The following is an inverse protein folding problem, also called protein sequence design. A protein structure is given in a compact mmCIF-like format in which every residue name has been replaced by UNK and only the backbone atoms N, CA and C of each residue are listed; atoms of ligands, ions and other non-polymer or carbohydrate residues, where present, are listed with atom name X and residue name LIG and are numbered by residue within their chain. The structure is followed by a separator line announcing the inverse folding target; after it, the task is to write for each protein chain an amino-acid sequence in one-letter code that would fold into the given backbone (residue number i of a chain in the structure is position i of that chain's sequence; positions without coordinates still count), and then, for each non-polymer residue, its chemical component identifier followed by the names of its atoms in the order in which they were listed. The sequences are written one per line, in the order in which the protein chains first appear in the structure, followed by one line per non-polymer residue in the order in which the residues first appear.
data_IF_077084991080
#
_entry.id   IF_077084991080
#
_cell.length_a   1.000
_cell.length_b   1.000
_cell.length_c   1.000
_cell.angle_alpha   90.00
_cell.angle_beta   90.00
_cell.angle_gamma   90.00
#
_symmetry.space_group_name_H-M   'P 1'
#
loop_
_entity.id
_entity.type
_entity.pdbx_description
1 polymer ?
#
# COMPACT_ATOMS: atom_id res chain seq x y z
N UNK A 1 -16.30 11.78 18.62
CA UNK A 1 -15.08 12.28 17.46
C UNK A 1 -15.16 10.73 17.05
N UNK A 2 -15.05 10.82 15.52
CA UNK A 2 -14.54 10.03 14.76
C UNK A 2 -13.33 10.50 13.94
N UNK A 3 -12.05 9.65 13.88
CA UNK A 3 -10.85 9.85 13.88
C UNK A 3 -10.75 9.75 12.04
N UNK A 4 -10.93 10.17 11.01
CA UNK A 4 -10.45 9.92 9.47
C UNK A 4 -9.32 10.02 9.25
N UNK A 5 -8.47 8.87 8.75
CA UNK A 5 -7.63 8.63 8.57
C UNK A 5 -7.11 8.68 6.87
N UNK A 6 -6.96 9.49 5.98
CA UNK A 6 -6.39 9.53 4.73
C UNK A 6 -5.21 8.71 4.84
N UNK A 7 -5.42 8.15 3.65
CA UNK A 7 -4.02 7.36 3.11
C UNK A 7 -3.87 7.01 1.75
N UNK A 8 -2.23 6.50 1.73
CA UNK A 8 -2.24 6.18 0.24
C UNK A 8 -1.17 4.14 1.00
N UNK A 9 -2.10 3.66 0.23
CA UNK A 9 -2.15 2.43 0.42
C UNK A 9 -0.31 1.61 0.49
N UNK A 10 0.76 2.26 -0.10
CA UNK A 10 2.12 2.38 -0.60
C UNK A 10 2.95 3.52 -0.40
N UNK A 11 2.27 4.18 0.59
CA UNK A 11 2.95 5.10 1.14
C UNK A 11 4.09 4.94 2.66
N UNK A 12 5.33 4.96 2.46
CA UNK A 12 6.16 4.60 3.77
C UNK A 12 5.37 5.49 4.54
N UNK A 13 4.97 6.66 4.32
CA UNK A 13 4.61 7.45 5.47
C UNK A 13 3.27 6.94 6.18
N UNK A 14 2.61 6.87 5.18
CA UNK A 14 1.15 6.13 5.94
C UNK A 14 1.17 4.83 6.75
N UNK A 15 2.46 4.37 5.97
CA UNK A 15 2.56 2.40 6.99
C UNK A 15 3.38 3.09 8.39
N UNK A 16 4.11 4.36 8.71
CA UNK A 16 4.52 4.68 10.03
C UNK A 16 3.54 5.01 10.32
N UNK A 17 2.44 6.18 9.56
CA UNK A 17 1.15 6.41 10.54
C UNK A 17 -0.14 5.31 10.67
N UNK A 18 0.37 4.12 10.28
CA UNK A 18 -0.99 3.05 10.65
C UNK A 18 -0.44 2.67 11.72
N UNK A 19 0.82 2.38 12.02
CA UNK A 19 1.33 2.03 13.81
C UNK A 19 1.20 3.03 14.10
N UNK A 20 0.96 3.86 15.09
CA UNK A 20 0.33 5.39 15.53
C UNK A 20 -1.14 4.68 15.47
N UNK A 21 -1.68 4.91 14.80
CA UNK A 21 -3.16 4.12 14.58
C UNK A 21 -3.14 3.19 15.24
N UNK A 22 -2.80 1.93 15.45
CA UNK A 22 -2.18 0.62 15.76
C UNK A 22 -2.45 1.27 17.31
N UNK A 23 -1.50 1.96 17.59
CA UNK A 23 -1.20 2.10 19.08
C UNK A 23 -2.68 2.94 19.93
N UNK A 24 -3.46 4.04 19.08
CA UNK A 24 -4.40 5.05 18.89
C UNK A 24 -5.73 3.70 19.62
N UNK A 25 -5.68 2.82 18.71
CA UNK A 25 -7.33 2.19 18.97
C UNK A 25 -6.63 0.52 20.11
N UNK A 26 -5.25 0.30 20.08
CA UNK A 26 -4.75 -0.68 21.42
C UNK A 26 -5.25 0.07 22.64
N UNK A 27 -4.89 1.96 23.04
CA UNK A 27 -5.02 2.30 23.86
C UNK A 27 -6.40 2.83 24.25
N UNK A 28 -7.42 3.13 23.22
CA UNK A 28 -8.84 3.90 23.37
C UNK A 28 -9.76 2.98 23.45
N UNK A 29 -9.66 1.87 22.65
CA UNK A 29 -10.67 0.99 21.67
C UNK A 29 -11.80 1.61 21.28
N UNK A 30 -13.03 0.98 21.21
CA UNK A 30 -13.80 2.20 20.67
C UNK A 30 -14.23 3.69 20.84
N UNK A 31 -13.71 4.05 21.74
CA UNK A 31 -13.42 5.41 22.37
C UNK A 31 -13.02 6.31 21.31
N UNK A 32 -12.67 5.93 20.34
CA UNK A 32 -11.85 6.22 19.10
C UNK A 32 -12.25 5.47 18.09
N UNK A 33 -13.32 5.63 17.07
CA UNK A 33 -13.24 5.06 15.97
C UNK A 33 -12.85 5.83 15.37
N UNK A 34 -11.86 4.97 14.16
CA UNK A 34 -11.09 5.04 13.58
C UNK A 34 -11.81 4.52 11.69
N UNK A 35 -11.87 5.95 11.16
CA UNK A 35 -12.11 5.26 9.68
C UNK A 35 -11.12 5.96 8.40
N UNK A 36 -11.12 4.81 8.00
CA UNK A 36 -9.66 4.84 6.30
C UNK A 36 -10.71 5.70 4.94
N UNK A 37 -9.83 6.35 4.28
CA UNK A 37 -10.27 6.85 2.84
C UNK A 37 -8.73 7.14 2.56
N UNK A 38 -9.09 6.64 1.25
CA UNK A 38 -7.96 6.45 0.12
C UNK A 38 -7.99 8.15 -0.17
N UNK A 39 -6.45 8.98 0.15
CA UNK A 39 -6.01 9.62 -0.49
C UNK A 39 -5.05 9.93 -1.74
N UNK A 40 -5.48 9.99 -2.95
CA UNK A 40 -4.26 9.75 -3.72
C UNK A 40 -3.29 10.89 -4.04
N UNK A 41 -2.03 10.81 -3.87
CA UNK A 41 -1.07 11.97 -4.13
C UNK A 41 -0.92 12.15 -5.41
N UNK A 42 -0.74 13.85 -5.99
CA UNK A 42 -1.13 14.11 -6.93
C UNK A 42 -1.44 13.53 -8.10
N UNK A 43 -3.07 13.01 -7.49
CA UNK A 43 -4.23 12.67 -8.40
C UNK A 43 -3.74 10.92 -8.69
N UNK A 44 -2.89 10.77 -8.16
CA UNK A 44 -2.50 9.17 -8.73
C UNK A 44 -1.84 9.14 -9.86
N UNK A 45 -0.97 10.45 -10.30
CA UNK A 45 -0.05 10.34 -10.98
C UNK A 45 1.17 10.34 -10.76
N UNK A 46 2.41 9.46 -11.08
CA UNK A 46 3.52 9.10 -11.03
C UNK A 46 4.17 10.36 -10.61
N UNK A 47 5.00 10.25 -9.21
CA UNK A 47 5.91 11.17 -9.02
C UNK A 47 7.19 11.19 -9.92
N UNK A 48 7.85 11.93 -10.60
CA UNK A 48 8.88 12.09 -11.47
C UNK A 48 10.24 11.61 -10.75
N UNK A 49 10.41 10.44 -10.02
CA UNK A 49 11.28 10.30 -9.20
C UNK A 49 12.29 9.31 -9.78
N UNK A 50 13.93 9.42 -10.60
CA UNK A 50 14.54 8.18 -10.70
C UNK A 50 14.22 6.81 -9.38
N UNK A 51 14.58 6.02 -10.28
CA UNK A 51 15.07 4.61 -9.55
C UNK A 51 15.88 4.77 -8.07
N UNK A 52 16.99 6.13 -8.60
CA UNK A 52 18.15 5.81 -7.08
C UNK A 52 17.34 6.82 -6.11
N UNK A 53 16.62 7.90 -6.78
CA UNK A 53 16.04 8.89 -5.64
C UNK A 53 14.94 8.35 -5.03
N UNK A 54 13.90 7.30 -5.70
CA UNK A 54 13.27 6.73 -4.41
C UNK A 54 13.96 5.25 -3.65
N UNK A 55 15.26 5.20 -4.18
CA UNK A 55 16.06 4.13 -3.28
C UNK A 55 16.60 5.65 -2.28
N UNK A 56 16.88 6.20 -2.42
CA UNK A 56 17.43 7.29 -1.48
C UNK A 56 16.42 7.73 -0.57
N UNK A 57 15.15 8.13 -1.32
CA UNK A 57 13.85 8.01 -0.29
C UNK A 57 13.51 7.21 0.96
N UNK A 58 13.82 6.02 0.32
CA UNK A 58 13.78 4.76 1.06
C UNK A 58 14.83 4.61 2.12
N UNK A 59 15.91 4.83 1.74
CA UNK A 59 17.03 4.25 2.56
C UNK A 59 16.84 5.67 4.05
N UNK A 60 16.63 6.44 3.87
CA UNK A 60 16.59 7.96 4.32
C UNK A 60 15.31 7.52 5.97
N UNK A 61 14.15 7.28 5.47
CA UNK A 61 13.42 6.26 6.33
C UNK A 61 14.09 5.69 7.61
N UNK A 62 15.04 4.66 7.32
CA UNK A 62 15.54 3.95 7.81
C UNK A 62 16.88 4.82 9.03
N UNK A 63 17.59 5.39 8.17
CA UNK A 63 17.86 6.38 9.00
C UNK A 63 17.46 7.44 10.05
N UNK A 64 16.46 7.27 9.72
CA UNK A 64 15.71 9.16 10.37
C UNK A 64 14.93 7.96 11.85
N UNK A 65 14.37 7.11 11.03
CA UNK A 65 12.89 6.51 12.35
C UNK A 65 13.34 4.95 12.80
N UNK A 66 14.33 4.40 12.22
CA UNK A 66 14.77 3.11 12.34
C UNK A 66 13.99 2.14 11.73
N UNK A 67 12.69 2.41 10.93
CA UNK A 67 12.16 1.90 10.01
C UNK A 67 12.53 1.30 8.73
N UNK A 68 13.02 1.04 8.28
CA UNK A 68 13.17 -0.17 6.70
C UNK A 68 11.90 -0.63 5.87
N UNK A 69 11.99 0.18 5.08
CA UNK A 69 10.65 -0.63 3.54
C UNK A 69 11.78 -0.96 2.46
N UNK A 70 10.84 -1.73 1.93
CA UNK A 70 11.43 -1.78 0.77
C UNK A 70 10.85 -1.46 -0.74
N UNK A 71 12.15 -0.67 -1.21
CA UNK A 71 11.84 0.44 -2.37
C UNK A 71 11.48 -0.88 -3.80
N UNK A 72 11.69 -2.54 -4.02
CA UNK A 72 11.68 -2.79 -5.12
C UNK A 72 10.28 -3.58 -5.06
N UNK A 73 9.53 -2.95 -4.55
CA UNK A 73 8.32 -2.75 -5.59
C UNK A 73 7.94 -2.29 -6.01
N UNK A 74 8.54 -1.07 -6.66
CA UNK A 74 8.37 -0.02 -7.81
C UNK A 74 9.58 -0.47 -8.55
N UNK A 75 8.83 -1.21 -10.02
CA UNK A 75 9.16 -1.74 -10.91
C UNK A 75 9.98 -1.15 -11.97
N UNK A 76 9.77 0.48 -11.92
CA UNK A 76 10.41 1.48 -13.17
C UNK A 76 9.64 2.84 -12.68
N UNK A 77 10.77 3.51 -13.21
CA UNK A 77 10.13 5.31 -12.88
C UNK A 77 9.17 5.65 -12.97
N UNK A 78 8.32 6.26 -12.53
CA UNK A 78 7.28 7.26 -12.85
C UNK A 78 5.81 5.89 -12.62
N UNK A 79 6.30 4.65 -12.04
CA UNK A 79 5.25 4.40 -11.31
C UNK A 79 4.32 4.60 -10.05
N UNK A 80 3.24 5.13 -10.19
CA UNK A 80 2.33 5.66 -9.71
C UNK A 80 2.05 4.28 -8.49
N UNK A 81 1.36 5.29 -7.33
CA UNK A 81 0.50 4.04 -6.31
C UNK A 81 -1.00 4.45 -6.53
N UNK A 82 -1.66 4.57 -7.80
CA UNK A 82 -2.82 4.92 -8.85
C UNK A 82 -3.38 3.12 -8.08
N UNK A 83 -2.48 1.77 -8.91
CA UNK A 83 -3.22 1.02 -8.92
C UNK A 83 -3.45 0.35 -7.39
N UNK A 84 -2.45 0.19 -6.73
CA UNK A 84 -2.46 -0.16 -5.15
C UNK A 84 -3.70 0.35 -4.61
N UNK A 85 -3.87 1.90 -4.73
CA UNK A 85 -5.12 2.34 -4.13
C UNK A 85 -6.43 2.03 -4.63
N UNK A 86 -6.61 2.09 -5.84
CA UNK A 86 -7.77 1.35 -6.71
C UNK A 86 -8.15 0.29 -6.29
N UNK A 87 -7.15 -0.87 -6.20
CA UNK A 87 -7.35 -2.61 -5.70
C UNK A 87 -7.78 -2.21 -3.91
N UNK A 88 -7.29 -1.36 -3.79
CA UNK A 88 -7.93 -1.61 -2.32
C UNK A 88 -8.95 -0.74 -1.89
N UNK A 89 -9.59 -0.01 -2.70
CA UNK A 89 -10.95 0.71 -2.76
C UNK A 89 -11.91 -0.22 -3.19
N UNK A 90 -11.69 -1.18 -4.40
CA UNK A 90 -12.75 -2.77 -4.76
C UNK A 90 -12.65 -3.48 -3.38
N UNK A 91 -11.57 -3.64 -2.61
CA UNK A 91 -11.42 -4.89 -1.91
C UNK A 91 -12.38 -4.39 -0.36
N UNK A 92 -12.77 -3.04 -0.23
CA UNK A 92 -13.27 -2.44 0.98
C UNK A 92 -14.37 -2.45 0.80
N UNK A 93 -15.28 -2.23 -0.70
CA UNK A 93 -16.42 -2.35 -1.18
C UNK A 93 -16.87 -3.86 -1.07
N UNK A 94 -15.71 -5.19 -1.57
CA UNK A 94 -16.22 -6.39 -0.88
C UNK A 94 -16.12 -7.09 0.55
N UNK A 95 -15.73 -5.71 1.12
CA UNK A 95 -15.45 -6.02 2.76
C UNK A 95 -14.16 -7.25 3.13
N UNK A 96 -13.08 -6.97 2.11
CA UNK A 96 -11.61 -7.56 1.86
C UNK A 96 -10.62 -6.55 2.17
N UNK A 97 -10.78 -5.39 2.66
CA UNK A 97 -9.81 -4.06 2.79
C UNK A 97 -8.94 -4.59 3.39
N UNK A 98 -9.43 -5.21 4.55
CA UNK A 98 -8.06 -5.47 6.15
C UNK A 98 -7.57 -5.91 5.50
N UNK A 99 -7.76 -7.25 4.80
CA UNK A 99 -6.75 -8.55 4.61
C UNK A 99 -5.71 -7.63 3.29
N UNK A 100 -6.35 -7.19 1.76
CA UNK A 100 -5.63 -6.57 1.16
C UNK A 100 -4.65 -5.84 1.55
N UNK A 101 -5.14 -4.68 2.33
CA UNK A 101 -4.26 -3.66 2.62
C UNK A 101 -2.92 -4.32 3.70
N UNK A 102 -2.82 -5.37 4.36
CA UNK A 102 -2.22 -5.96 4.79
C UNK A 102 -1.17 -6.58 4.26
N UNK A 103 -1.83 -7.78 3.28
CA UNK A 103 -0.75 -8.03 1.69
C UNK A 103 -0.08 -7.29 1.37
N UNK A 104 -0.30 -5.84 0.70
CA UNK A 104 -0.03 -4.87 0.03
C UNK A 104 1.38 -4.10 0.95
N UNK A 105 1.05 -4.11 2.28
CA UNK A 105 2.43 -3.43 2.95
C UNK A 105 3.19 -4.23 2.86
N UNK A 106 2.57 -5.79 3.83
CA UNK A 106 3.90 -7.07 4.20
C UNK A 106 4.61 -7.48 2.84
N UNK A 107 3.73 -7.54 1.89
CA UNK A 107 4.15 -8.07 0.78
C UNK A 107 5.14 -6.93 -0.72
N UNK A 108 4.20 -6.22 -0.35
CA UNK A 108 4.92 -5.12 -1.47
C UNK A 108 5.81 -4.16 -0.67
N UNK A 109 5.04 -3.11 0.39
CA UNK A 109 6.41 -2.11 1.16
C UNK A 109 7.30 -2.70 1.86
N UNK A 110 7.12 -3.80 2.68
CA UNK A 110 8.35 -3.90 3.36
C UNK A 110 8.71 -5.47 2.93
N UNK A 111 8.15 -6.15 2.19
CA UNK A 111 9.00 -7.38 1.61
C UNK A 111 9.43 -7.51 -0.10
N UNK A 112 8.77 -5.93 -0.87
CA UNK A 112 9.39 -5.46 -1.99
C UNK A 112 9.04 -6.37 -2.34
N UNK A 113 7.39 -7.22 -2.47
CA UNK A 113 6.76 -7.85 -3.66
C UNK A 113 6.63 -7.01 -5.27
N UNK A 114 6.79 -7.12 -6.15
CA UNK A 114 5.84 -6.42 -7.15
C UNK A 114 4.25 -6.17 -7.19
N UNK A 115 3.82 -5.62 -6.64
CA UNK A 115 2.41 -4.86 -6.92
C UNK A 115 1.91 -4.97 -8.06
N UNK A 116 2.37 -4.35 -9.36
CA UNK A 116 1.87 -3.70 -10.56
C UNK A 116 2.51 -4.95 -11.43
N UNK A 117 3.23 -5.65 -11.13
CA UNK A 117 4.34 -6.21 -12.18
C UNK A 117 3.45 -7.20 -13.56
N UNK A 118 3.35 -6.63 -14.69
CA UNK A 118 3.22 -7.26 -15.94
C UNK A 118 3.03 -8.82 -16.07
N UNK A 119 3.66 -9.74 -14.80
CA UNK A 119 4.19 -11.30 -14.80
C UNK A 119 2.75 -11.40 -13.93
N UNK A 120 1.59 -11.18 -13.64
CA UNK A 120 0.02 -12.17 -13.32
C UNK A 120 -0.09 -13.05 -13.63
N UNK A 121 0.89 -13.56 -14.84
CA UNK A 121 0.65 -14.65 -15.36
C UNK A 121 1.41 -16.06 -15.23
N UNK A 122 2.01 -15.73 -14.35
CA UNK A 122 3.20 -17.05 -13.37
C UNK A 122 3.17 -17.28 -12.51
N UNK A 123 2.68 -16.43 -11.35
CA UNK A 123 2.09 -16.57 -9.86
C UNK A 123 0.62 -17.00 -9.39
N UNK A 124 -0.15 -17.04 -10.58
CA UNK A 124 -1.19 -18.04 -9.92
C UNK A 124 -1.39 -19.36 -10.66
N UNK A 125 -1.75 -20.47 -10.00
CA UNK A 125 -1.92 -21.52 -10.14
C UNK A 125 -2.57 -21.75 -11.07
N UNK A 126 -2.55 -22.86 -12.48
CA UNK A 126 -3.27 -22.94 -13.34
C UNK A 126 -4.62 -23.63 -13.18
N UNK A 127 -5.34 -23.25 -12.07
CA UNK A 127 -6.90 -23.99 -11.80
C UNK A 127 -7.69 -22.80 -11.63
N UNK A 128 -7.02 -21.64 -11.94
CA UNK A 128 -8.07 -20.39 -12.00
C UNK A 128 -7.82 -19.50 -13.08
N UNK A 129 -7.45 -19.65 -14.00
CA UNK A 129 -7.31 -19.11 -15.15
C UNK A 129 -8.38 -19.15 -15.97
N UNK A 130 -9.22 -19.73 -15.59
CA UNK A 130 -10.23 -20.10 -16.85
C UNK A 130 -11.60 -19.61 -16.25
N UNK A 131 -11.73 -18.92 -14.60
CA UNK A 131 -12.59 -18.15 -14.03
C UNK A 131 -12.50 -16.88 -14.22
N UNK A 132 -11.50 -16.00 -14.43
CA UNK A 132 -11.83 -14.31 -14.60
C UNK A 132 -11.21 -14.11 -16.32
N UNK A 133 -11.91 -14.41 -17.34
CA UNK A 133 -12.34 -14.23 -18.42
C UNK A 133 -13.94 -14.33 -18.89
N UNK A 134 -14.56 -13.14 -17.72
CA UNK A 134 -15.64 -12.61 -17.84
C UNK A 134 -15.81 -12.00 -17.55
N UNK A 135 -16.04 -10.09 -18.28
CA UNK A 135 -16.14 -8.69 -17.85
C UNK A 135 -14.65 -7.59 -17.87
#
# INVERSE_FOLDING_TARGET
MNLIYYYDVCSMWCALGDEVLAAIQKRYGARVPISRKIALINNGEPMEAGLEQEKWYYDRCDSVTGRRFNHEWIEKSGQSTWVPNAIIQIAEDLGRGDIVRDALKNEGLLGGKPICAAKWRSIWPQRHRDSVLLY
#
